data_IF_342833214685
#
_entry.id   IF_342833214685
#
_cell.length_a   1.000
_cell.length_b   1.000
_cell.length_c   1.000
_cell.angle_alpha   90.00
_cell.angle_beta   90.00
_cell.angle_gamma   90.00
#
_symmetry.space_group_name_H-M   'P 1'
#
loop_
_entity.id
_entity.type
_entity.pdbx_description
1 polymer ?
#
# COMPACT_ATOMS: atom_id res chain seq x y z
N UNK A 1 -4.62 -6.97 6.60
CA UNK A 1 -5.43 -7.30 7.83
C UNK A 1 -3.66 -7.46 8.72
N UNK A 2 -3.72 -8.34 8.33
CA UNK A 2 -2.65 -8.99 8.98
C UNK A 2 -1.43 -8.71 9.15
N UNK A 3 -0.96 -8.11 8.34
CA UNK A 3 0.39 -7.09 8.38
C UNK A 3 0.43 -5.83 9.02
N UNK A 4 -1.12 -5.12 9.05
CA UNK A 4 -1.42 -4.12 9.38
C UNK A 4 -1.52 -4.45 11.23
N UNK A 5 -1.73 -5.79 11.15
CA UNK A 5 -1.82 -5.97 13.00
C UNK A 5 -0.44 -6.10 13.15
N UNK A 6 0.17 -6.93 12.26
CA UNK A 6 1.87 -7.11 12.96
C UNK A 6 2.55 -5.84 13.41
N UNK A 7 2.19 -4.95 12.29
CA UNK A 7 2.83 -3.41 12.64
C UNK A 7 2.60 -3.13 13.69
N UNK A 8 1.20 -3.36 13.93
CA UNK A 8 0.86 -2.18 15.26
C UNK A 8 1.31 -2.87 16.79
N UNK A 9 1.58 -4.52 16.64
CA UNK A 9 2.07 -4.90 17.73
C UNK A 9 3.63 -4.63 17.93
N UNK A 10 4.26 -4.80 16.67
CA UNK A 10 5.59 -4.51 16.54
C UNK A 10 6.00 -2.58 17.07
N UNK A 11 4.95 -1.92 16.62
CA UNK A 11 5.07 -0.38 17.06
C UNK A 11 4.84 -0.55 18.79
N UNK A 12 4.04 -0.86 19.28
CA UNK A 12 3.91 -1.31 20.86
C UNK A 12 5.06 -1.07 21.75
N UNK A 13 5.29 -2.40 20.99
CA UNK A 13 7.06 -3.65 21.61
C UNK A 13 8.25 -2.51 21.58
N UNK A 14 8.06 -1.93 19.87
CA UNK A 14 9.80 -1.11 19.87
C UNK A 14 9.51 0.37 19.93
N UNK A 15 8.54 1.04 19.80
CA UNK A 15 8.03 2.27 19.29
C UNK A 15 8.65 3.07 18.26
N UNK A 16 8.56 1.85 17.12
CA UNK A 16 9.11 2.37 15.54
C UNK A 16 7.49 2.03 15.04
N UNK A 17 7.56 2.61 14.00
CA UNK A 17 6.89 2.52 12.88
C UNK A 17 6.98 1.87 11.63
N UNK A 18 6.09 1.02 11.26
CA UNK A 18 6.89 0.46 10.38
C UNK A 18 5.48 0.85 8.98
N UNK A 19 6.32 1.28 7.73
CA UNK A 19 5.24 1.09 6.68
C UNK A 19 4.94 -0.16 5.79
N UNK A 20 3.45 -0.12 5.59
CA UNK A 20 2.65 -1.09 4.79
C UNK A 20 2.21 -0.59 3.72
N UNK A 21 3.05 -0.85 2.69
CA UNK A 21 3.29 -1.00 1.51
C UNK A 21 1.97 -2.38 0.35
N UNK A 22 1.32 -1.78 0.09
CA UNK A 22 0.50 -2.43 -0.68
C UNK A 22 0.88 -2.66 -2.29
N UNK A 23 1.55 -3.83 -2.97
CA UNK A 23 2.17 -3.98 -4.28
C UNK A 23 1.18 -4.68 -4.98
N UNK A 24 0.69 -4.13 -6.73
CA UNK A 24 -0.05 -5.07 -7.28
C UNK A 24 -1.75 -5.26 -7.09
N UNK A 25 -2.46 -5.74 -7.78
CA UNK A 25 -3.75 -6.04 -7.83
C UNK A 25 -4.94 -4.33 -8.04
N UNK A 26 -4.21 -3.23 -8.15
CA UNK A 26 -4.98 -2.02 -8.42
C UNK A 26 -5.32 -1.86 -9.66
N UNK A 27 -6.30 -1.99 -9.86
CA UNK A 27 -6.84 -1.65 -11.26
C UNK A 27 -7.97 -0.74 -11.33
N UNK A 28 -8.87 -0.49 -10.24
CA UNK A 28 -9.60 0.58 -10.49
C UNK A 28 -9.41 1.30 -8.84
N UNK A 29 -9.80 2.64 -9.04
CA UNK A 29 -9.76 3.80 -7.80
C UNK A 29 -10.60 2.95 -6.61
N UNK A 30 -11.56 2.29 -6.51
CA UNK A 30 -12.43 1.15 -5.39
C UNK A 30 -10.94 0.12 -4.75
N UNK A 31 -10.17 -0.07 -5.62
CA UNK A 31 -8.88 -1.40 -4.89
C UNK A 31 -8.11 -0.42 -3.99
N UNK A 32 -7.94 0.80 -4.54
CA UNK A 32 -6.83 1.88 -3.45
C UNK A 32 -7.81 2.36 -2.51
N UNK A 33 -8.77 2.32 -2.27
CA UNK A 33 -9.88 2.56 -1.42
C UNK A 33 -9.37 1.26 -0.21
N UNK A 34 -9.81 -0.21 -0.84
CA UNK A 34 -9.77 -1.19 0.13
C UNK A 34 -8.30 -1.28 0.42
N UNK A 35 -7.27 -1.06 -0.40
CA UNK A 35 -5.72 -1.27 -0.02
C UNK A 35 -5.53 -0.75 1.54
N UNK A 36 -6.37 0.76 1.64
CA UNK A 36 -5.93 1.74 3.00
C UNK A 36 -6.77 1.32 3.74
N UNK A 37 -8.41 1.08 3.62
CA UNK A 37 -9.28 0.38 4.71
C UNK A 37 -8.65 -1.06 5.34
N UNK A 38 -7.75 -1.87 4.19
CA UNK A 38 -6.97 -2.70 4.92
C UNK A 38 -5.61 -2.48 5.97
N UNK A 39 -5.61 -1.63 5.93
CA UNK A 39 -4.52 -0.93 6.69
C UNK A 39 -2.79 -0.42 6.13
N UNK A 40 -3.04 -0.25 4.33
CA UNK A 40 -1.84 0.19 3.85
C UNK A 40 -1.49 1.71 3.87
N UNK A 41 0.09 2.26 4.20
CA UNK A 41 0.16 3.44 4.23
C UNK A 41 0.29 4.14 2.98
N UNK A 42 0.87 3.12 2.36
CA UNK A 42 0.77 3.09 0.68
C UNK A 42 0.48 2.25 -0.23
N UNK A 43 0.59 2.54 -1.59
CA UNK A 43 0.50 1.40 -2.35
C UNK A 43 0.69 1.61 -4.06
N UNK A 44 2.10 0.79 -4.13
CA UNK A 44 2.64 0.57 -5.85
C UNK A 44 1.55 0.60 -6.80
N UNK A 45 1.41 1.65 -7.59
CA UNK A 45 1.10 1.72 -8.54
C UNK A 45 1.98 1.52 -10.12
N UNK A 46 1.49 0.35 -10.47
CA UNK A 46 2.63 -0.11 -11.71
C UNK A 46 2.06 0.25 -13.07
N UNK A 47 0.95 -0.17 -13.75
CA UNK A 47 0.55 -0.58 -15.18
C UNK A 47 -0.37 0.46 -15.41
N UNK A 48 -1.09 1.23 -14.14
CA UNK A 48 -1.58 2.73 -14.71
C UNK A 48 -0.58 3.47 -14.89
N UNK A 49 0.30 3.82 -14.30
CA UNK A 49 1.45 4.59 -14.31
C UNK A 49 2.28 4.77 -15.05
N UNK A 50 2.34 3.47 -16.28
CA UNK A 50 3.22 2.86 -17.40
C UNK A 50 2.42 3.42 -18.70
N UNK A 51 0.97 3.86 -18.60
CA UNK A 51 0.29 4.44 -19.42
C UNK A 51 0.25 6.05 -19.44
N UNK A 52 1.19 6.93 -18.49
CA UNK A 52 1.14 8.04 -18.57
C UNK A 52 2.08 8.70 -19.41
N UNK A 53 1.61 9.62 -19.78
CA UNK A 53 2.56 10.57 -21.08
C UNK A 53 4.37 10.70 -20.54
N UNK A 54 4.13 11.05 -19.09
CA UNK A 54 5.39 11.12 -18.54
C UNK A 54 6.22 9.56 -18.80
N UNK A 55 5.70 8.76 -18.33
CA UNK A 55 6.30 6.97 -18.62
C UNK A 55 7.63 7.18 -19.43
N UNK A 56 8.92 6.68 -19.00
CA UNK A 56 9.81 6.61 -19.70
C UNK A 56 9.86 5.66 -21.11
N UNK A 57 9.35 4.85 -20.94
CA UNK A 57 8.75 3.89 -22.47
C UNK A 57 7.79 4.18 -23.36
#
# INVERSE_FOLDING_TARGET
LHCAAARETYLKESNKYVAVITDGGIRIGGDLCKAFAAGADAVMIGSPLAQATEAPG
#
